data_IF_337004014044
#
_entry.id   IF_337004014044
#
_cell.length_a   1.000
_cell.length_b   1.000
_cell.length_c   1.000
_cell.angle_alpha   90.00
_cell.angle_beta   90.00
_cell.angle_gamma   90.00
#
_symmetry.space_group_name_H-M   'P 1'
#
loop_
_entity.id
_entity.type
_entity.pdbx_description
1 polymer ?
#
# COMPACT_ATOMS: atom_id res chain seq x y z
N UNK A 1 -64.25 4.15 2.21
CA UNK A 1 -62.65 5.12 1.84
C UNK A 1 -61.04 4.44 2.40
N UNK A 2 -60.63 2.95 2.02
CA UNK A 2 -60.31 2.37 2.58
C UNK A 2 -58.17 2.53 1.49
N UNK A 3 -57.57 2.90 2.32
CA UNK A 3 -56.17 3.43 2.15
C UNK A 3 -55.77 2.05 2.33
N UNK A 4 -55.09 1.14 0.96
CA UNK A 4 -53.95 0.52 1.27
C UNK A 4 -52.38 0.65 1.79
N UNK A 5 -51.74 0.49 2.99
CA UNK A 5 -50.86 0.32 3.06
C UNK A 5 -49.80 -0.51 2.55
N UNK A 6 -49.19 -0.37 1.08
CA UNK A 6 -48.30 -1.97 0.45
C UNK A 6 -46.99 -1.57 -0.11
N UNK A 7 -46.33 -0.24 0.33
CA UNK A 7 -45.22 0.08 -0.14
C UNK A 7 -43.91 0.08 0.67
N UNK A 8 -44.00 0.28 2.34
CA UNK A 8 -43.18 -0.37 3.28
C UNK A 8 -42.03 -1.10 3.04
N UNK A 9 -42.69 -2.44 2.36
CA UNK A 9 -41.55 -3.60 2.60
C UNK A 9 -40.56 -3.72 1.35
N UNK A 10 -40.84 -2.83 0.04
CA UNK A 10 -40.27 -3.33 -1.18
C UNK A 10 -38.67 -2.07 -1.08
N UNK A 11 -39.45 -1.16 -0.68
CA UNK A 11 -38.58 0.00 -0.08
C UNK A 11 -37.77 -0.41 0.83
N UNK A 12 -37.67 -0.60 2.14
CA UNK A 12 -36.99 -1.01 3.24
C UNK A 12 -35.50 -2.29 2.44
N UNK A 13 -36.32 -3.24 1.83
CA UNK A 13 -35.79 -4.69 1.46
C UNK A 13 -34.43 -3.69 0.40
N UNK A 14 -35.21 -2.28 -0.87
CA UNK A 14 -34.11 -2.36 -1.77
C UNK A 14 -33.31 -0.95 -0.96
N UNK A 15 -33.38 -0.46 0.05
CA UNK A 15 -32.58 0.72 0.43
C UNK A 15 -31.45 -0.20 1.29
N UNK A 16 -31.75 -1.73 1.95
CA UNK A 16 -30.70 -1.98 2.91
C UNK A 16 -29.60 -2.48 1.73
N UNK A 17 -30.27 -2.76 0.47
CA UNK A 17 -29.29 -3.49 -0.13
C UNK A 17 -28.34 -2.67 -0.93
N UNK A 18 -28.82 -1.15 -1.36
CA UNK A 18 -27.68 -0.33 -1.45
C UNK A 18 -26.53 0.24 -0.29
N UNK A 19 -27.23 0.15 0.78
CA UNK A 19 -26.35 0.11 2.01
C UNK A 19 -25.14 -0.95 2.03
N UNK A 20 -25.80 -2.10 1.76
CA UNK A 20 -24.81 -3.21 1.82
C UNK A 20 -23.75 -3.17 0.32
N UNK A 21 -24.25 -2.48 -0.19
CA UNK A 21 -23.46 -2.49 -1.69
C UNK A 21 -22.38 -1.21 -1.51
N UNK A 22 -22.61 -0.31 -0.70
CA UNK A 22 -22.42 0.94 -0.73
C UNK A 22 -20.84 0.89 0.48
N UNK A 23 -21.22 -0.26 1.42
CA UNK A 23 -20.19 -0.86 2.34
C UNK A 23 -19.35 -1.54 2.01
N UNK A 24 -19.69 -2.50 0.63
CA UNK A 24 -18.82 -2.96 -0.05
C UNK A 24 -18.28 -2.79 -0.99
N UNK A 25 -18.54 -1.63 -1.14
CA UNK A 25 -17.83 -0.86 -2.26
C UNK A 25 -16.39 -0.10 -1.87
N UNK A 26 -17.34 0.55 -0.46
CA UNK A 26 -16.16 0.82 0.27
C UNK A 26 -14.69 0.26 0.93
N UNK A 27 -15.25 -0.92 1.88
CA UNK A 27 -14.82 -2.02 1.86
C UNK A 27 -13.17 -2.23 0.60
N UNK A 28 -14.07 -3.10 -0.37
CA UNK A 28 -13.24 -2.94 -1.79
C UNK A 28 -12.26 -2.15 -1.69
N UNK A 29 -12.73 -0.88 -1.65
CA UNK A 29 -11.78 0.32 -2.07
C UNK A 29 -10.48 0.44 -0.81
N UNK A 30 -11.00 0.22 0.27
CA UNK A 30 -9.74 0.18 0.90
C UNK A 30 -8.94 -1.08 0.93
N UNK A 31 -9.17 -2.53 0.46
CA UNK A 31 -8.46 -3.65 -0.03
C UNK A 31 -7.97 -3.18 -0.99
N UNK A 32 -8.11 -2.22 -2.05
CA UNK A 32 -7.44 -2.40 -3.12
C UNK A 32 -6.18 -1.12 -2.86
N UNK A 33 -6.42 -0.09 -1.84
CA UNK A 33 -5.64 0.72 -1.74
C UNK A 33 -4.19 0.02 -1.28
N UNK A 34 -5.00 -0.77 -0.21
CA UNK A 34 -3.83 -1.79 0.24
C UNK A 34 -2.53 -2.53 -0.28
N UNK A 35 -3.42 -3.20 -1.64
CA UNK A 35 -3.09 -4.13 -2.24
C UNK A 35 -1.90 -3.39 -3.05
N UNK A 36 -2.35 -1.96 -3.69
CA UNK A 36 -1.59 -0.95 -4.81
C UNK A 36 -0.64 -0.30 -4.00
N UNK A 37 -0.23 -0.49 -2.79
CA UNK A 37 0.70 0.76 -1.99
C UNK A 37 1.10 -0.16 -0.74
N UNK A 38 1.69 -1.04 -0.90
CA UNK A 38 2.08 -2.55 0.00
C UNK A 38 2.98 -2.06 0.63
N UNK A 39 3.92 -0.51 0.38
CA UNK A 39 5.24 -0.09 1.21
C UNK A 39 5.04 1.54 1.17
N UNK A 40 3.54 1.20 1.67
CA UNK A 40 3.23 3.20 2.10
C UNK A 40 3.76 3.31 3.17
N UNK A 41 4.37 4.21 3.68
CA UNK A 41 5.01 4.59 4.79
C UNK A 41 6.50 4.39 5.06
N UNK A 42 6.82 3.01 4.02
CA UNK A 42 8.37 2.69 4.50
C UNK A 42 8.90 3.44 3.24
N UNK A 43 10.34 3.60 4.01
CA UNK A 43 11.60 3.92 3.29
C UNK A 43 12.10 3.21 1.96
N UNK A 44 11.47 2.42 2.01
CA UNK A 44 11.49 1.21 0.82
C UNK A 44 11.32 -0.15 0.40
N UNK A 45 11.29 -0.65 -0.82
CA UNK A 45 10.33 -2.10 -1.09
C UNK A 45 11.20 -2.90 -1.13
N UNK A 46 10.84 -3.99 -1.03
CA UNK A 46 11.38 -5.42 -1.10
C UNK A 46 10.90 -6.14 -2.74
N UNK A 47 12.15 -6.39 -2.83
CA UNK A 47 12.00 -6.75 -4.55
C UNK A 47 12.84 -8.06 -4.57
N UNK A 48 11.64 -9.44 -5.11
CA UNK A 48 12.35 -10.45 -5.21
C UNK A 48 12.94 -10.63 -6.44
N UNK A 49 14.16 -11.09 -6.48
CA UNK A 49 15.00 -11.51 -6.90
C UNK A 49 16.19 -12.95 -7.15
N UNK A 50 15.44 -13.66 -8.20
CA UNK A 50 16.61 -14.65 -8.03
C UNK A 50 15.16 -15.81 -6.85
N UNK A 51 16.08 -16.43 -5.85
CA UNK A 51 16.35 -16.63 -4.92
C UNK A 51 15.67 -15.94 -3.33
N UNK A 52 16.13 -14.95 -3.44
CA UNK A 52 16.36 -13.77 -2.29
C UNK A 52 15.48 -12.59 -2.77
N UNK A 53 15.59 -11.61 -1.56
CA UNK A 53 14.64 -10.30 -1.74
C UNK A 53 15.79 -9.44 -1.46
N UNK A 54 15.46 -8.31 -2.31
CA UNK A 54 16.62 -7.30 -2.29
C UNK A 54 15.56 -5.31 -1.37
N UNK A 55 15.96 -4.85 -0.85
CA UNK A 55 15.33 -3.53 -0.11
C UNK A 55 16.25 -2.64 -0.89
N UNK A 56 15.30 -1.77 -1.39
CA UNK A 56 15.02 -0.70 -2.64
C UNK A 56 14.55 0.55 -2.28
N UNK A 57 15.14 1.35 -2.22
CA UNK A 57 14.81 2.66 -1.56
C UNK A 57 13.61 3.29 -3.00
N UNK A 58 12.90 3.72 -2.54
CA UNK A 58 11.89 4.84 -3.43
C UNK A 58 13.14 5.39 -4.69
N UNK A 59 13.54 6.28 -4.31
CA UNK A 59 14.37 6.95 -4.93
C UNK A 59 15.92 6.35 -5.75
N UNK A 60 15.51 5.17 -6.10
CA UNK A 60 16.49 4.28 -6.20
C UNK A 60 17.21 5.00 -8.11
N UNK A 61 18.58 4.51 -8.47
CA UNK A 61 18.82 4.66 -9.74
C UNK A 61 18.47 3.92 -10.55
N UNK A 62 17.58 3.81 -11.93
CA UNK A 62 17.43 2.92 -12.58
C UNK A 62 18.42 1.96 -12.79
N UNK A 63 19.55 3.09 -13.54
CA UNK A 63 20.91 2.31 -14.12
C UNK A 63 21.19 1.35 -13.29
N UNK A 64 21.19 1.57 -11.78
CA UNK A 64 21.86 0.59 -10.71
C UNK A 64 21.08 -0.99 -10.65
N UNK A 65 21.57 -2.05 -11.39
CA UNK A 65 20.96 -3.67 -10.82
C UNK A 65 20.48 -3.60 -9.46
N UNK A 66 19.18 -4.51 -9.04
CA UNK A 66 18.83 -4.69 -8.30
C UNK A 66 19.41 -5.69 -7.14
N UNK A 67 20.30 -5.99 -8.05
CA UNK A 67 21.21 -7.35 -6.98
C UNK A 67 22.54 -6.67 -6.49
N UNK A 68 22.22 -4.77 -6.45
CA UNK A 68 23.52 -4.04 -5.88
C UNK A 68 22.95 -4.10 -4.40
N UNK A 69 21.79 -3.59 -4.61
CA UNK A 69 20.86 -3.21 -2.76
C UNK A 69 20.94 -4.37 -2.31
N UNK A 70 20.93 -4.23 -0.45
CA UNK A 70 21.02 -5.18 0.10
C UNK A 70 19.84 -6.11 0.65
N UNK A 71 20.38 -7.23 0.41
CA UNK A 71 19.39 -8.04 0.76
C UNK A 71 19.06 -8.70 2.28
N UNK A 72 19.63 -7.78 3.30
CA UNK A 72 19.14 -7.32 4.71
C UNK A 72 18.76 -6.27 4.92
N UNK A 73 17.47 -6.11 5.71
CA UNK A 73 16.64 -5.11 5.97
C UNK A 73 17.69 -4.09 6.58
N UNK A 74 17.32 -2.40 6.35
CA UNK A 74 18.27 -1.73 7.42
C UNK A 74 18.26 -1.54 8.48
N UNK A 75 18.66 -1.17 9.46
CA UNK A 75 18.54 -0.80 10.84
C UNK A 75 17.35 0.48 10.83
N UNK A 76 16.83 0.95 12.16
CA UNK A 76 15.80 2.27 11.88
C UNK A 76 16.77 3.23 11.81
N UNK A 77 17.70 3.42 12.20
CA UNK A 77 19.25 4.78 11.68
C UNK A 77 19.42 4.89 10.59
N UNK A 78 19.51 3.46 9.63
CA UNK A 78 20.22 3.50 8.50
C UNK A 78 18.74 4.02 7.60
N UNK A 79 19.57 3.70 6.31
CA UNK A 79 18.98 3.93 4.81
C UNK A 79 20.08 3.64 4.07
N UNK A 80 18.59 3.30 2.70
CA UNK A 80 19.77 2.96 1.78
C UNK A 80 19.92 3.68 0.62
N UNK A 81 20.92 4.27 0.19
CA UNK A 81 21.55 5.41 -0.76
C UNK A 81 20.50 4.49 -2.10
N UNK A 82 20.36 5.78 -3.54
CA UNK A 82 19.69 5.09 -4.31
C UNK A 82 20.91 4.34 -5.46
N UNK A 83 22.33 3.70 -4.80
CA UNK A 83 22.61 3.34 -5.26
C UNK A 83 23.14 2.18 -4.41
N UNK A 84 22.67 1.62 -3.68
CA UNK A 84 22.17 0.32 -3.08
C UNK A 84 23.36 0.50 -1.52
N UNK A 85 24.05 1.81 -0.94
CA UNK A 85 24.49 1.64 0.14
C UNK A 85 23.77 1.82 1.31
N UNK A 86 24.39 1.06 2.39
CA UNK A 86 23.62 0.99 3.38
C UNK A 86 24.43 2.27 4.39
N UNK A 87 23.66 3.01 4.80
CA UNK A 87 24.60 4.83 5.37
C UNK A 87 23.51 4.83 6.74
N UNK A 88 24.13 5.79 7.79
CA UNK A 88 23.31 6.10 8.63
C UNK A 88 22.13 7.84 8.13
N UNK A 89 21.06 7.49 8.40
CA UNK A 89 20.02 8.18 8.02
C UNK A 89 20.43 9.63 8.38
N UNK A 90 21.39 10.29 9.10
CA UNK A 90 21.53 11.47 9.60
C UNK A 90 22.70 11.96 9.00
N UNK A 91 23.30 11.10 8.11
CA UNK A 91 24.89 11.90 7.15
C UNK A 91 23.81 12.41 5.89
N UNK A 92 22.88 12.60 5.81
CA UNK A 92 22.58 13.12 4.62
C UNK A 92 22.55 14.56 4.61
N UNK A 93 23.01 14.89 5.53
CA UNK A 93 22.86 16.72 5.78
C UNK A 93 24.41 16.94 5.82
N UNK A 94 24.78 17.19 4.38
CA UNK A 94 26.75 18.11 4.44
C UNK A 94 26.91 19.16 3.03
N UNK A 95 26.53 20.69 3.74
CA UNK A 95 26.35 21.23 2.73
C UNK A 95 27.48 21.44 1.69
#
# INVERSE_FOLDING_TARGET
MTASPSDGTTSSRSWRRWVAAAVLLVFFAVLMWEVINPYRGQRFEKIPHGDHVHYVPKDRNPDVPVGRFPTRKPDPDQRITPDGQVVPARESTTP
#
